data_IF_422786615165
#
_entry.id   IF_422786615165
#
_cell.length_a   1.000
_cell.length_b   1.000
_cell.length_c   1.000
_cell.angle_alpha   90.00
_cell.angle_beta   90.00
_cell.angle_gamma   90.00
#
_symmetry.space_group_name_H-M   'P 1'
#
loop_
_entity.id
_entity.type
_entity.pdbx_description
1 polymer ?
#
# COMPACT_ATOMS: atom_id res chain seq x y z
N UNK A 1 -13.55 23.75 -13.48
CA UNK A 1 -12.74 23.64 -12.97
C UNK A 1 -12.87 21.96 -12.56
N UNK A 2 -14.24 21.76 -12.06
CA UNK A 2 -14.43 20.30 -11.53
C UNK A 2 -14.32 19.50 -13.00
N UNK A 3 -14.39 19.78 -14.16
CA UNK A 3 -14.28 18.63 -14.89
C UNK A 3 -12.73 18.53 -15.31
N UNK A 4 -12.00 18.98 -15.37
CA UNK A 4 -10.68 19.05 -15.34
C UNK A 4 -9.90 18.27 -13.98
N UNK A 5 -10.94 18.88 -12.96
CA UNK A 5 -10.16 17.50 -11.65
C UNK A 5 -10.62 16.18 -11.86
N UNK A 6 -11.79 15.89 -12.74
CA UNK A 6 -12.74 14.43 -12.83
C UNK A 6 -11.04 13.77 -13.65
N UNK A 7 -10.85 14.54 -14.92
CA UNK A 7 -10.06 13.35 -15.78
C UNK A 7 -8.68 13.92 -15.15
N UNK A 8 -7.92 14.69 -14.18
CA UNK A 8 -6.99 14.29 -13.39
C UNK A 8 -6.74 13.01 -12.98
N UNK A 9 -7.76 13.19 -11.97
CA UNK A 9 -8.20 12.21 -10.58
C UNK A 9 -8.27 10.36 -11.51
N UNK A 10 -8.82 10.49 -12.37
CA UNK A 10 -8.87 9.39 -13.05
C UNK A 10 -8.23 8.91 -13.99
N UNK A 11 -6.94 10.04 -14.21
CA UNK A 11 -5.34 9.87 -15.08
C UNK A 11 -4.66 9.16 -13.99
N UNK A 12 -4.79 9.74 -13.23
CA UNK A 12 -3.62 9.34 -11.60
C UNK A 12 -4.56 7.63 -10.80
N UNK A 13 -5.25 7.52 -11.27
CA UNK A 13 -5.48 5.95 -11.29
C UNK A 13 -5.27 5.55 -11.95
N UNK A 14 -5.37 5.56 -13.19
CA UNK A 14 -5.08 4.47 -14.45
C UNK A 14 -3.42 5.05 -14.26
N UNK A 15 -2.67 5.74 -14.04
CA UNK A 15 -1.26 5.39 -13.63
C UNK A 15 -0.74 4.91 -12.45
N UNK A 16 -1.37 4.95 -11.65
CA UNK A 16 -1.10 4.32 -10.39
C UNK A 16 -1.17 2.63 -10.49
N UNK A 17 -2.30 2.64 -11.15
CA UNK A 17 -2.77 0.83 -11.30
C UNK A 17 -1.95 -0.07 -12.78
N UNK A 18 -1.54 0.83 -13.52
CA UNK A 18 -0.75 0.43 -14.16
C UNK A 18 0.63 0.23 -13.82
N UNK A 19 0.76 1.20 -13.01
CA UNK A 19 2.68 0.86 -12.94
C UNK A 19 3.09 -0.07 -11.72
N UNK A 20 1.82 -0.09 -10.88
CA UNK A 20 1.50 -1.49 -10.12
C UNK A 20 1.61 -2.72 -10.81
N UNK A 21 0.82 -2.60 -12.19
CA UNK A 21 0.69 -4.45 -12.79
C UNK A 21 1.99 -4.66 -13.36
N UNK A 22 2.26 -3.95 -13.80
CA UNK A 22 3.89 -3.31 -14.73
C UNK A 22 4.52 -3.75 -14.05
N UNK A 23 5.40 -3.36 -12.56
CA UNK A 23 6.00 -4.03 -11.43
C UNK A 23 5.86 -5.37 -10.95
N UNK A 24 4.67 -5.38 -11.39
CA UNK A 24 4.46 -7.58 -10.71
C UNK A 24 4.58 -8.06 -11.57
N UNK A 25 4.50 -7.92 -12.92
CA UNK A 25 4.71 -8.20 -13.97
C UNK A 25 6.58 -8.56 -14.28
N UNK A 26 6.96 -7.46 -14.13
CA UNK A 26 8.68 -7.26 -14.83
C UNK A 26 9.50 -6.83 -13.39
N UNK A 27 8.82 -7.12 -12.68
CA UNK A 27 9.61 -6.45 -11.23
C UNK A 27 10.39 -5.06 -11.86
N UNK A 28 12.20 -5.12 -11.03
CA UNK A 28 12.68 -3.88 -11.78
C UNK A 28 13.31 -3.56 -12.77
N UNK A 29 12.66 -4.49 -14.01
CA UNK A 29 12.76 -4.40 -15.35
C UNK A 29 11.87 -4.05 -15.90
N UNK A 30 11.21 -2.95 -16.25
CA UNK A 30 9.71 -2.35 -16.79
C UNK A 30 11.28 -1.43 -18.51
N UNK A 31 10.01 -2.17 -19.16
CA UNK A 31 10.47 -2.00 -20.26
C UNK A 31 10.25 -0.07 -20.60
N UNK A 32 11.66 0.71 -20.40
CA UNK A 32 11.38 2.14 -20.85
C UNK A 32 10.10 2.81 -21.84
N UNK A 33 9.72 2.35 -22.46
CA UNK A 33 8.55 2.69 -23.31
C UNK A 33 7.32 2.74 -22.64
N UNK A 34 7.34 1.77 -21.66
CA UNK A 34 5.55 1.59 -20.79
C UNK A 34 5.98 2.95 -19.67
N UNK A 35 7.28 3.57 -19.61
CA UNK A 35 7.25 4.45 -18.47
C UNK A 35 6.20 5.77 -19.01
N UNK A 36 5.64 6.07 -17.93
CA UNK A 36 4.50 6.78 -18.12
C UNK A 36 3.05 6.27 -19.03
N UNK A 37 2.09 5.74 -19.17
CA UNK A 37 0.98 5.33 -19.84
C UNK A 37 0.84 6.13 -20.65
N UNK A 38 0.38 7.38 -20.31
CA UNK A 38 0.20 8.32 -21.56
C UNK A 38 0.95 9.52 -22.37
N UNK A 39 -0.09 9.73 -23.14
CA UNK A 39 0.53 10.49 -24.49
C UNK A 39 0.01 11.62 -24.93
N UNK A 40 0.01 13.08 -25.00
CA UNK A 40 -0.17 13.99 -25.33
C UNK A 40 -0.30 14.26 -26.92
N UNK A 41 -1.56 14.12 -27.58
CA UNK A 41 -2.02 13.93 -29.06
C UNK A 41 -1.64 15.37 -29.71
N UNK A 42 -1.89 15.41 -30.62
CA UNK A 42 -1.63 17.29 -30.95
C UNK A 42 -3.23 18.33 -31.42
N UNK A 43 -4.30 17.45 -30.78
CA UNK A 43 -5.05 18.23 -30.43
C UNK A 43 -5.34 18.61 -29.00
N UNK A 44 -4.77 17.94 -28.50
CA UNK A 44 -4.48 18.62 -26.65
C UNK A 44 -5.25 17.00 -26.06
N UNK A 45 -5.60 15.69 -26.62
CA UNK A 45 -6.12 14.82 -25.91
C UNK A 45 -5.03 14.02 -25.48
N UNK A 46 -5.16 13.70 -23.92
CA UNK A 46 -4.57 12.37 -23.36
C UNK A 46 -4.62 10.89 -23.95
N UNK A 47 -4.26 10.03 -24.28
CA UNK A 47 -4.49 9.01 -24.90
C UNK A 47 -3.50 7.86 -24.36
N UNK A 48 -3.57 6.58 -23.46
CA UNK A 48 -2.42 5.59 -23.57
C UNK A 48 -2.02 5.27 -25.05
N UNK A 49 -0.79 5.44 -24.55
CA UNK A 49 0.58 4.48 -25.61
C UNK A 49 -0.21 3.09 -26.40
N UNK A 50 0.06 3.12 -27.66
CA UNK A 50 -0.49 1.88 -28.82
C UNK A 50 0.17 0.67 -27.93
N UNK A 51 1.69 1.00 -27.49
CA UNK A 51 2.57 -0.06 -27.23
C UNK A 51 1.73 -0.93 -25.76
N UNK A 52 0.89 0.17 -24.89
CA UNK A 52 0.51 -0.34 -23.78
C UNK A 52 -0.80 -0.86 -24.12
N UNK A 53 -1.59 0.03 -24.90
CA UNK A 53 -2.96 -1.25 -25.34
C UNK A 53 -2.48 -2.08 -25.55
N UNK A 54 -1.38 -2.37 -27.12
CA UNK A 54 -1.50 -3.91 -27.16
C UNK A 54 -0.96 -4.46 -26.00
N UNK A 55 0.10 -4.79 -25.22
CA UNK A 55 0.35 -5.06 -24.21
C UNK A 55 -0.32 -5.55 -23.54
N UNK A 56 -1.45 -4.87 -23.03
CA UNK A 56 -2.55 -4.75 -21.98
C UNK A 56 -3.77 -6.09 -22.72
N UNK A 57 -3.91 -5.94 -23.90
CA UNK A 57 -4.89 -6.40 -24.45
C UNK A 57 -4.38 -7.87 -25.39
N UNK A 58 -3.14 -8.20 -25.55
CA UNK A 58 -2.39 -9.75 -25.27
C UNK A 58 -2.57 -10.60 -24.00
N UNK A 59 -3.15 -10.35 -22.96
CA UNK A 59 -2.89 -10.65 -21.47
C UNK A 59 -1.70 -11.12 -20.74
N UNK A 60 -0.70 -10.91 -21.97
CA UNK A 60 0.57 -10.94 -20.96
C UNK A 60 1.23 -10.59 -19.95
N UNK A 61 1.15 -9.02 -19.83
CA UNK A 61 1.15 -8.04 -18.45
C UNK A 61 0.49 -8.72 -17.43
N UNK A 62 -0.56 -9.60 -17.73
CA UNK A 62 -1.54 -10.15 -16.30
C UNK A 62 -1.18 -11.20 -16.36
N UNK A 63 -0.73 -12.17 -17.44
CA UNK A 63 -0.24 -13.56 -16.83
C UNK A 63 1.03 -13.30 -16.23
N UNK A 64 1.75 -12.51 -16.60
CA UNK A 64 3.06 -12.90 -16.01
C UNK A 64 3.07 -12.02 -13.73
N UNK A 65 1.73 -10.78 -13.93
CA UNK A 65 1.57 -10.52 -12.71
C UNK A 65 1.17 -11.62 -12.42
N UNK A 66 -0.13 -12.14 -12.39
CA UNK A 66 -0.53 -13.45 -11.40
C UNK A 66 0.77 -14.41 -11.44
N UNK A 67 1.22 -14.92 -12.09
CA UNK A 67 2.22 -15.86 -12.17
C UNK A 67 3.20 -15.36 -10.72
N UNK A 68 3.69 -14.13 -10.50
CA UNK A 68 4.90 -13.46 -9.75
C UNK A 68 3.58 -13.24 -8.63
N UNK A 69 2.79 -13.22 -8.29
CA UNK A 69 1.64 -12.93 -7.46
C UNK A 69 1.09 -14.06 -6.73
N UNK A 70 0.62 -15.37 -7.47
CA UNK A 70 -0.19 -16.42 -7.17
C UNK A 70 0.52 -17.64 -7.60
N UNK A 71 1.97 -18.34 -7.38
CA UNK A 71 2.90 -18.91 -7.96
C UNK A 71 2.10 -20.08 -7.65
N UNK A 72 1.09 -21.01 -6.81
CA UNK A 72 0.12 -22.14 -6.60
C UNK A 72 -0.52 -22.26 -7.67
N UNK A 73 -1.29 -21.19 -8.15
CA UNK A 73 -2.22 -21.12 -8.75
C UNK A 73 -2.08 -21.16 -10.66
N UNK A 74 -1.09 -21.15 -10.93
CA UNK A 74 -1.02 -21.01 -12.45
C UNK A 74 -0.49 -21.71 -13.04
N UNK A 75 -0.63 -23.61 -12.87
CA UNK A 75 -0.36 -24.96 -13.74
C UNK A 75 -1.67 -24.39 -14.70
N UNK A 76 -1.41 -24.30 -16.17
CA UNK A 76 -2.23 -24.32 -17.19
C UNK A 76 -3.34 -23.62 -17.49
N UNK A 77 -3.43 -22.40 -17.47
CA UNK A 77 -4.25 -21.29 -18.17
C UNK A 77 -3.82 -20.09 -18.14
N UNK A 78 -3.86 -19.77 -19.79
CA UNK A 78 -2.91 -18.40 -20.01
C UNK A 78 -4.19 -17.62 -20.74
N UNK A 79 -4.10 -16.13 -20.64
CA UNK A 79 -5.63 -15.39 -21.20
C UNK A 79 -6.44 -14.95 -20.34
N UNK A 80 -7.09 -13.69 -20.38
CA UNK A 80 -7.42 -12.74 -19.86
C UNK A 80 -8.88 -13.88 -19.32
N UNK A 81 -9.44 -14.98 -19.79
CA UNK A 81 -10.83 -15.96 -18.81
C UNK A 81 -9.60 -16.61 -17.71
N UNK A 82 -8.65 -17.03 -17.95
CA UNK A 82 -7.89 -17.99 -16.81
C UNK A 82 -8.65 -16.79 -15.60
N UNK A 83 -7.64 -15.47 -15.77
CA UNK A 83 -7.13 -14.43 -14.93
C UNK A 83 -8.26 -13.92 -14.40
N UNK A 84 -9.64 -13.94 -14.62
CA UNK A 84 -11.28 -13.90 -14.20
C UNK A 84 -11.50 -14.68 -13.28
N UNK A 85 -11.60 -16.14 -14.03
CA UNK A 85 -11.59 -17.35 -13.56
C UNK A 85 -10.95 -17.30 -12.21
N UNK A 86 -9.26 -17.31 -11.79
CA UNK A 86 -8.77 -17.26 -10.49
C UNK A 86 -9.53 -15.92 -9.76
N UNK A 87 -9.73 -14.70 -10.07
CA UNK A 87 -10.57 -13.75 -9.39
C UNK A 87 -11.48 -14.26 -8.95
N UNK A 88 -12.60 -14.89 -9.51
CA UNK A 88 -13.77 -15.39 -9.34
C UNK A 88 -13.87 -16.94 -8.34
N UNK A 89 -12.67 -17.34 -8.48
CA UNK A 89 -12.31 -18.04 -7.05
C UNK A 89 -12.16 -17.55 -6.11
N UNK A 90 -11.81 -16.77 -5.69
CA UNK A 90 -11.31 -15.66 -4.50
C UNK A 90 -12.55 -14.68 -3.87
N UNK A 91 -13.76 -14.84 -4.49
CA UNK A 91 -14.94 -14.60 -4.55
C UNK A 91 -14.57 -12.55 -5.29
N UNK A 92 -14.16 -12.75 -6.12
CA UNK A 92 -13.61 -11.63 -6.78
C UNK A 92 -14.25 -11.13 -8.35
N UNK A 93 -15.54 -10.61 -8.00
CA UNK A 93 -16.03 -10.93 -9.48
C UNK A 93 -15.43 -9.90 -10.13
N UNK A 94 -15.35 -9.15 -11.59
CA UNK A 94 -14.61 -8.43 -11.69
C UNK A 94 -15.88 -7.56 -12.70
N UNK A 95 -16.22 -6.21 -12.22
CA UNK A 95 -17.11 -5.30 -13.16
C UNK A 95 -16.63 -4.07 -13.65
N UNK A 96 -16.60 -3.30 -14.42
CA UNK A 96 -16.51 -1.95 -14.74
C UNK A 96 -16.86 -0.79 -14.17
N UNK A 97 -16.66 0.50 -14.11
CA UNK A 97 -17.57 1.52 -13.64
C UNK A 97 -18.69 1.85 -13.44
N UNK A 98 -19.44 0.71 -14.72
CA UNK A 98 -20.96 0.73 -14.85
C UNK A 98 -21.90 -0.62 -14.60
N UNK A 99 -21.32 -1.48 -13.70
CA UNK A 99 -21.63 -2.94 -12.92
C UNK A 99 -21.94 -3.54 -14.52
N UNK A 100 -20.78 -3.72 -15.26
CA UNK A 100 -21.00 -4.21 -16.19
C UNK A 100 -20.22 -5.58 -16.05
N UNK A 101 -19.96 -7.06 -15.96
CA UNK A 101 -19.14 -8.02 -16.31
C UNK A 101 -17.86 -7.58 -17.15
N UNK A 102 -17.01 -7.92 -16.72
CA UNK A 102 -15.43 -7.91 -17.94
C UNK A 102 -15.32 -9.20 -18.35
N UNK A 103 -15.35 -9.18 -19.11
CA UNK A 103 -14.95 -10.62 -20.38
C UNK A 103 -13.50 -10.35 -21.19
N UNK A 104 -13.19 -11.71 -21.37
CA UNK A 104 -11.72 -11.47 -22.06
C UNK A 104 -12.23 -10.88 -23.90
N UNK A 105 -13.53 -10.83 -24.27
CA UNK A 105 -13.82 -10.23 -25.87
C UNK A 105 -13.19 -8.83 -25.41
N UNK A 106 -13.86 -8.19 -24.01
CA UNK A 106 -13.89 -6.81 -24.06
C UNK A 106 -12.38 -6.53 -23.94
N UNK A 107 -11.55 -7.49 -23.18
CA UNK A 107 -10.49 -6.80 -22.97
C UNK A 107 -9.70 -6.98 -24.29
N UNK A 108 -9.59 -7.72 -25.12
CA UNK A 108 -8.95 -8.26 -26.36
C UNK A 108 -9.37 -6.90 -27.10
N UNK A 109 -10.16 -6.47 -27.12
CA UNK A 109 -10.68 -4.97 -28.16
C UNK A 109 -9.20 -3.89 -27.90
N UNK A 110 -8.93 -3.38 -29.30
CA UNK A 110 -7.99 -2.15 -29.18
C UNK A 110 -8.38 -1.27 -30.15
N UNK A 111 -9.75 -1.53 -30.29
CA UNK A 111 -10.54 -0.21 -30.90
C UNK A 111 -12.03 -0.14 -31.43
N UNK A 112 -12.75 0.67 -29.95
CA UNK A 112 -11.78 1.06 -29.32
C UNK A 112 -11.07 0.40 -27.63
N UNK A 113 -10.51 0.80 -27.28
CA UNK A 113 -9.85 0.17 -25.95
C UNK A 113 -10.69 0.73 -24.78
N UNK A 114 -10.67 -0.58 -24.04
CA UNK A 114 -11.60 -0.65 -22.82
C UNK A 114 -10.88 -0.27 -21.80
N UNK A 115 -10.67 0.89 -21.64
CA UNK A 115 -9.91 1.03 -20.16
C UNK A 115 -10.47 0.83 -19.02
N UNK A 116 -12.02 1.32 -19.00
CA UNK A 116 -12.50 0.48 -17.50
C UNK A 116 -12.95 -0.61 -17.19
N UNK A 117 -12.76 -1.48 -17.99
CA UNK A 117 -12.50 -2.95 -18.29
C UNK A 117 -11.50 -3.42 -17.43
N UNK A 118 -10.01 -2.75 -18.12
CA UNK A 118 -8.23 -2.92 -17.96
C UNK A 118 -8.37 -2.76 -16.25
N UNK A 119 -9.14 -1.44 -16.30
CA UNK A 119 -8.83 -0.98 -14.58
C UNK A 119 -9.38 -1.53 -13.64
N UNK A 120 -10.98 -2.44 -14.16
CA UNK A 120 -11.50 -2.86 -13.12
C UNK A 120 -10.82 -4.45 -13.28
N UNK A 121 -10.06 -5.10 -13.69
CA UNK A 121 -9.20 -6.24 -13.90
C UNK A 121 -7.80 -5.94 -13.00
N UNK A 122 -7.45 -5.00 -12.74
CA UNK A 122 -6.33 -4.56 -12.10
C UNK A 122 -6.24 -4.36 -10.82
N UNK A 123 -7.94 -4.00 -10.69
CA UNK A 123 -8.47 -3.20 -9.35
C UNK A 123 -8.45 -4.75 -8.80
N UNK A 124 -9.57 -5.58 -9.36
CA UNK A 124 -9.73 -7.36 -8.93
C UNK A 124 -8.22 -7.95 -8.19
N UNK A 125 -7.06 -7.74 -9.48
CA UNK A 125 -5.56 -8.01 -9.45
C UNK A 125 -5.32 -7.39 -7.93
N UNK A 126 -5.36 -6.39 -7.39
CA UNK A 126 -4.63 -5.52 -6.25
C UNK A 126 -5.46 -6.05 -5.09
N UNK A 127 -6.43 -6.40 -5.12
CA UNK A 127 -7.59 -6.94 -4.33
C UNK A 127 -6.98 -8.15 -3.89
N UNK A 128 -6.86 -9.22 -4.50
CA UNK A 128 -6.59 -10.52 -4.55
C UNK A 128 -4.98 -10.44 -3.73
N UNK A 129 -4.34 -9.57 -4.17
CA UNK A 129 -2.99 -9.74 -3.66
C UNK A 129 -3.52 -9.08 -2.16
N UNK A 130 -3.83 -7.93 -1.88
CA UNK A 130 -3.92 -7.40 -0.48
C UNK A 130 -4.75 -8.42 0.49
N UNK A 131 -5.48 -9.31 0.09
CA UNK A 131 -6.44 -9.96 0.99
C UNK A 131 -5.47 -11.43 1.01
N UNK A 132 -4.40 -11.68 0.49
CA UNK A 132 -3.64 -12.81 0.80
C UNK A 132 -2.54 -12.15 1.96
N UNK A 133 -2.16 -11.07 1.38
CA UNK A 133 -1.29 -10.23 2.10
C UNK A 133 -1.30 -9.46 3.46
N UNK A 134 -2.23 -9.14 3.67
CA UNK A 134 -2.76 -8.18 4.64
C UNK A 134 -4.01 -9.45 5.19
N UNK A 135 -4.12 -10.53 5.14
CA UNK A 135 -5.18 -11.14 5.45
C UNK A 135 -5.39 -11.12 6.90
N UNK A 136 -6.47 -11.30 7.50
CA UNK A 136 -7.15 -10.56 8.75
C UNK A 136 -5.70 -11.75 9.87
N UNK A 137 -5.95 -13.06 9.82
CA UNK A 137 -4.91 -13.75 10.45
C UNK A 137 -3.26 -13.05 10.29
N UNK A 138 -2.47 -12.67 9.16
CA UNK A 138 -1.58 -12.47 8.89
C UNK A 138 -1.36 -11.25 9.94
N UNK A 139 -2.32 -10.02 9.84
CA UNK A 139 -2.14 -8.95 10.62
C UNK A 139 -2.38 -9.07 12.12
N UNK A 140 -3.18 -9.51 12.71
CA UNK A 140 -3.88 -10.45 13.57
C UNK A 140 -2.39 -10.95 14.78
N UNK A 141 -1.32 -11.43 13.65
CA UNK A 141 -0.41 -12.47 14.35
C UNK A 141 0.81 -10.92 14.23
N UNK A 142 1.25 -10.33 13.56
CA UNK A 142 1.71 -9.01 13.38
C UNK A 142 1.43 -8.34 14.44
N UNK A 143 0.04 -7.84 14.94
CA UNK A 143 0.21 -7.07 15.97
C UNK A 143 0.41 -7.36 17.69
N UNK A 144 0.00 -8.70 17.55
CA UNK A 144 -0.04 -9.69 18.81
C UNK A 144 1.44 -9.61 19.16
N UNK A 145 2.30 -9.59 18.13
CA UNK A 145 4.00 -9.44 18.38
C UNK A 145 4.08 -8.43 19.16
N UNK A 146 3.80 -6.68 18.94
CA UNK A 146 3.49 -5.76 19.52
C UNK A 146 3.04 -5.15 20.40
N UNK A 147 1.49 -5.48 20.72
CA UNK A 147 0.93 -4.88 21.52
C UNK A 147 -0.27 -6.26 21.60
N UNK A 148 -1.07 -5.98 22.75
CA UNK A 148 -2.26 -6.37 23.11
C UNK A 148 -3.40 -5.83 22.68
N UNK A 149 -4.89 -6.20 22.60
CA UNK A 149 -5.71 -5.73 21.80
C UNK A 149 -7.05 -6.55 22.59
N UNK A 150 -8.23 -6.03 22.99
CA UNK A 150 -9.22 -7.43 23.20
C UNK A 150 -10.00 -7.94 21.88
N UNK A 151 -9.77 -9.15 21.72
CA UNK A 151 -9.74 -9.16 19.97
C UNK A 151 -11.32 -9.85 20.42
N UNK A 152 -12.27 -9.61 21.39
CA UNK A 152 -14.06 -9.53 20.87
C UNK A 152 -14.52 -8.68 20.31
N UNK A 153 -13.69 -7.59 20.48
CA UNK A 153 -14.43 -6.60 20.06
C UNK A 153 -13.89 -5.49 18.74
N UNK A 154 -12.50 -5.96 18.87
CA UNK A 154 -11.36 -5.09 18.10
C UNK A 154 -11.02 -5.99 16.77
N UNK A 155 -11.51 -7.39 16.18
CA UNK A 155 -10.82 -7.96 15.10
C UNK A 155 -11.38 -7.27 13.96
N UNK A 156 -10.47 -7.06 12.90
CA UNK A 156 -11.12 -6.15 11.71
C UNK A 156 -11.88 -7.55 11.09
N UNK A 157 -12.52 -6.78 10.06
CA UNK A 157 -13.46 -7.73 9.69
C UNK A 157 -13.59 -7.41 7.64
N UNK A 158 -12.75 -6.62 7.28
CA UNK A 158 -12.17 -6.58 5.80
C UNK A 158 -10.85 -6.35 5.78
N UNK A 159 -10.31 -6.63 4.65
CA UNK A 159 -8.54 -6.47 4.01
C UNK A 159 -8.60 -5.22 4.16
N UNK A 160 -9.44 -3.75 3.96
CA UNK A 160 -9.28 -2.21 4.48
C UNK A 160 -8.93 -2.43 6.32
N UNK A 161 -9.85 -2.61 7.12
CA UNK A 161 -9.84 -2.74 8.00
C UNK A 161 -9.04 -3.42 8.86
N UNK A 162 -8.32 -4.51 8.38
CA UNK A 162 -7.04 -4.88 9.14
C UNK A 162 -5.38 -4.23 8.47
N UNK A 163 -5.77 -3.38 7.49
CA UNK A 163 -4.57 -2.83 7.23
C UNK A 163 -4.82 -1.59 8.14
N UNK A 164 -5.75 -1.03 8.71
CA UNK A 164 -6.29 0.25 9.39
C UNK A 164 -5.86 -0.20 10.69
N UNK A 165 -6.28 -1.46 11.15
CA UNK A 165 -5.87 -1.80 12.45
C UNK A 165 -4.25 -2.17 12.39
N UNK A 166 -3.72 -2.49 12.06
CA UNK A 166 -2.44 -2.69 11.90
C UNK A 166 -1.28 -0.97 12.13
N UNK A 167 -1.95 -0.29 11.52
CA UNK A 167 -1.27 0.82 11.45
C UNK A 167 -1.67 1.57 12.49
N UNK A 168 -2.72 1.78 12.80
CA UNK A 168 -3.15 2.55 14.48
C UNK A 168 -2.81 1.58 15.62
N UNK A 169 -2.57 0.37 15.55
CA UNK A 169 -2.19 -0.25 16.47
C UNK A 169 -0.57 -0.27 16.92
N UNK A 170 0.49 0.08 15.54
CA UNK A 170 1.71 0.20 15.65
C UNK A 170 2.39 1.99 15.63
N UNK A 171 1.05 2.55 15.23
CA UNK A 171 1.23 3.98 15.85
C UNK A 171 1.12 4.37 16.69
N UNK A 172 -0.01 3.77 17.50
CA UNK A 172 -0.14 3.64 19.30
C UNK A 172 0.86 3.10 20.23
N UNK A 173 1.60 2.17 19.60
CA UNK A 173 2.62 1.28 19.95
C UNK A 173 4.02 2.27 20.37
N UNK A 174 4.15 2.67 19.08
CA UNK A 174 5.01 4.01 18.97
C UNK A 174 4.88 5.20 19.98
N UNK A 175 3.72 5.29 20.30
CA UNK A 175 3.20 6.34 21.17
C UNK A 175 3.76 6.57 22.73
N UNK A 176 3.38 5.14 23.48
CA UNK A 176 3.75 4.49 24.95
C UNK A 176 5.29 4.50 24.49
N UNK A 177 6.00 4.05 23.46
CA UNK A 177 7.62 4.00 23.70
C UNK A 177 8.02 5.31 23.88
N UNK A 178 7.62 6.42 23.01
CA UNK A 178 8.21 7.86 23.47
C UNK A 178 7.72 8.23 24.27
N UNK A 179 6.56 8.31 24.56
CA UNK A 179 5.68 8.61 25.72
C UNK A 179 6.44 8.91 27.55
N UNK A 180 6.67 7.06 27.79
CA UNK A 180 7.74 7.08 28.60
C UNK A 180 9.22 7.47 29.15
N UNK A 181 9.51 8.00 27.87
CA UNK A 181 10.93 8.48 27.86
C UNK A 181 10.78 10.34 28.62
N UNK A 182 9.71 11.19 28.28
CA UNK A 182 9.34 12.64 28.62
C UNK A 182 9.33 12.44 30.13
N UNK A 183 9.60 11.43 30.92
CA UNK A 183 9.27 11.90 32.59
C UNK A 183 10.26 13.09 33.05
N UNK A 184 10.31 14.09 32.24
CA UNK A 184 11.81 14.90 32.83
C UNK A 184 10.87 16.53 32.00
N UNK A 185 10.14 16.90 32.62
CA UNK A 185 9.67 18.82 32.26
C UNK A 185 9.23 18.72 30.75
N UNK A 186 8.18 18.64 31.07
CA UNK A 186 7.08 19.50 29.54
C UNK A 186 6.32 18.27 28.63
N UNK A 187 5.27 17.77 28.90
CA UNK A 187 4.20 16.59 28.67
C UNK A 187 3.70 17.52 27.09
N UNK A 188 4.28 17.61 26.73
CA UNK A 188 3.53 17.90 24.63
C UNK A 188 3.59 16.33 24.44
N UNK A 189 2.60 15.78 24.31
CA UNK A 189 2.28 14.68 23.80
C UNK A 189 1.82 15.15 22.65
N UNK A 190 2.98 14.87 21.42
CA UNK A 190 2.41 15.17 19.67
C UNK A 190 1.53 14.22 19.88
N UNK A 191 0.27 14.83 19.11
CA UNK A 191 -0.81 13.70 18.38
C UNK A 191 0.43 12.66 17.30
N UNK A 192 -0.43 11.39 17.51
CA UNK A 192 -0.22 10.36 17.44
C UNK A 192 -1.34 9.95 15.99
N UNK A 193 -0.49 9.80 14.88
CA UNK A 193 -1.42 9.77 14.07
C UNK A 193 -2.79 8.12 13.97
N UNK A 194 -3.69 8.46 13.76
CA UNK A 194 -5.03 7.50 13.53
C UNK A 194 -5.80 8.25 12.48
N UNK A 195 -5.86 6.65 11.68
CA UNK A 195 -6.73 6.75 10.43
C UNK A 195 -8.13 5.44 11.14
N UNK A 196 -8.75 6.74 10.52
CA UNK A 196 -10.39 7.04 10.79
C UNK A 196 -10.65 6.06 9.64
N UNK A 197 -10.42 7.60 8.35
CA UNK A 197 -11.15 7.16 6.95
C UNK A 197 -9.66 6.63 6.24
N UNK A 198 -8.92 5.66 5.45
CA UNK A 198 -7.93 5.33 4.88
C UNK A 198 -7.69 6.29 3.99
N UNK A 199 -8.87 6.93 3.28
CA UNK A 199 -8.58 7.33 1.97
C UNK A 199 -8.29 8.78 2.49
N UNK A 200 -8.11 9.37 3.12
CA UNK A 200 -8.53 10.69 3.93
C UNK A 200 -7.54 11.54 4.81
N UNK A 201 -7.32 10.38 5.62
CA UNK A 201 -6.61 10.66 6.73
C UNK A 201 -4.78 9.79 6.15
N UNK A 202 -4.50 9.01 5.32
CA UNK A 202 -3.08 8.55 4.64
C UNK A 202 -2.83 9.61 3.84
N UNK A 203 -3.55 11.05 3.35
CA UNK A 203 -2.94 11.85 2.95
C UNK A 203 -1.61 12.80 3.58
N UNK A 204 -2.07 12.89 4.55
CA UNK A 204 -0.43 13.56 5.41
C UNK A 204 0.81 13.03 5.60
N UNK A 205 1.01 11.83 5.13
CA UNK A 205 1.89 10.61 5.17
C UNK A 205 2.47 10.84 6.49
N UNK A 206 1.86 11.20 7.46
CA UNK A 206 2.23 11.04 9.12
C UNK A 206 2.01 9.63 9.74
N UNK A 207 1.29 8.53 9.56
CA UNK A 207 0.47 7.46 9.91
C UNK A 207 1.80 6.89 8.92
N UNK A 208 2.18 6.60 7.59
CA UNK A 208 3.21 5.88 7.02
C UNK A 208 4.55 6.45 7.89
N UNK A 209 4.85 7.48 7.61
CA UNK A 209 6.19 7.81 8.61
C UNK A 209 6.73 7.37 9.86
N UNK A 210 5.52 7.14 10.42
CA UNK A 210 5.71 6.37 11.77
C UNK A 210 5.57 5.07 11.95
N UNK A 211 5.20 4.37 10.56
CA UNK A 211 5.49 2.70 10.78
C UNK A 211 6.93 2.72 9.50
N UNK A 212 7.39 3.83 9.36
CA UNK A 212 8.80 3.47 8.60
C UNK A 212 9.48 3.93 9.77
N UNK A 213 9.21 4.68 10.61
CA UNK A 213 10.22 5.16 12.01
C UNK A 213 10.39 3.67 13.27
N UNK A 214 8.97 2.66 13.11
CA UNK A 214 9.11 1.84 13.96
C UNK A 214 9.67 0.88 13.81
N UNK A 215 9.10 0.49 12.19
CA UNK A 215 10.05 -0.68 11.52
C UNK A 215 11.35 -0.87 11.20
N UNK A 216 11.97 0.72 10.82
CA UNK A 216 13.02 0.88 10.39
C UNK A 216 13.84 2.23 10.89
N UNK A 217 14.10 2.49 12.18
CA UNK A 217 14.47 3.44 12.68
C UNK A 217 16.14 4.02 12.64
N UNK A 218 16.70 3.21 11.86
CA UNK A 218 18.05 3.48 11.27
C UNK A 218 18.29 4.93 10.38
N UNK A 219 16.95 4.69 9.52
CA UNK A 219 16.50 5.13 8.36
C UNK A 219 15.60 6.38 8.20
N UNK A 220 14.85 6.53 9.15
CA UNK A 220 14.15 7.91 9.34
C UNK A 220 13.58 7.65 11.13
N UNK A 221 13.99 8.76 11.57
CA UNK A 221 13.65 9.26 13.12
C UNK A 221 12.37 9.73 13.00
N UNK A 222 12.01 9.58 14.31
CA UNK A 222 10.50 10.39 14.51
C UNK A 222 10.77 11.85 14.36
N UNK A 223 11.86 12.16 14.84
CA UNK A 223 12.35 13.87 15.14
C UNK A 223 12.44 14.49 13.95
N UNK A 224 12.58 13.73 12.72
CA UNK A 224 12.61 14.36 10.95
C UNK A 224 11.20 14.28 10.37
N UNK A 225 10.32 13.84 11.00
CA UNK A 225 8.76 13.80 11.14
C UNK A 225 8.18 14.87 10.92
N UNK A 226 7.22 15.86 10.72
CA UNK A 226 6.02 16.89 10.65
C UNK A 226 5.18 15.63 11.51
N UNK A 227 4.87 16.09 12.97
CA UNK A 227 3.75 15.51 13.55
C UNK A 227 3.42 17.39 14.24
N UNK A 228 1.96 17.46 13.55
CA UNK A 228 1.10 18.63 14.36
C UNK A 228 -0.88 18.02 14.81
N UNK A 229 -0.94 18.56 15.30
CA UNK A 229 -2.38 18.54 15.35
C UNK A 229 -2.97 18.86 13.95
N UNK A 230 -2.57 19.90 13.10
CA UNK A 230 -3.79 20.04 11.57
C UNK A 230 -1.55 20.42 11.28
N UNK A 231 -1.65 19.20 10.76
CA UNK A 231 -0.36 19.11 9.43
C UNK A 231 -1.12 20.04 7.92
N UNK A 232 -0.07 20.65 8.06
CA UNK A 232 -0.54 21.57 6.46
C UNK A 232 0.03 21.04 5.37
N UNK A 233 -0.38 21.55 3.98
CA UNK A 233 -0.37 21.01 3.02
C UNK A 233 1.76 20.95 2.66
N UNK A 234 2.10 21.87 3.25
CA UNK A 234 3.77 21.33 3.17
C UNK A 234 4.42 20.89 4.01
N UNK A 235 3.63 20.59 5.22
CA UNK A 235 4.07 19.51 5.98
C UNK A 235 4.38 18.27 5.60
N UNK A 236 2.71 17.68 4.67
CA UNK A 236 2.32 16.79 4.30
C UNK A 236 2.93 16.22 3.44
N UNK A 237 3.29 17.44 2.24
CA UNK A 237 4.15 16.81 1.38
C UNK A 237 5.71 16.63 1.62
N UNK A 238 6.20 17.24 2.81
CA UNK A 238 7.50 17.19 3.61
C UNK A 238 7.60 15.41 3.94
N UNK A 239 6.37 14.96 4.64
CA UNK A 239 6.26 13.70 5.20
C UNK A 239 6.31 12.86 3.70
N UNK A 240 5.52 13.27 3.01
CA UNK A 240 5.13 11.93 2.11
C UNK A 240 6.60 11.81 0.76
N UNK A 241 7.42 12.79 1.01
CA UNK A 241 8.68 12.92 0.38
C UNK A 241 9.73 12.00 1.42
N UNK A 242 9.34 11.72 2.41
CA UNK A 242 10.33 11.03 3.24
C UNK A 242 9.88 9.28 3.18
N UNK A 243 8.71 9.42 3.01
CA UNK A 243 7.96 7.75 2.72
C UNK A 243 8.21 8.06 1.42
N UNK A 244 8.10 8.55 0.44
CA UNK A 244 8.62 8.08 -0.82
C UNK A 244 9.91 7.28 -0.74
N UNK A 245 11.07 8.60 -0.78
CA UNK A 245 12.25 8.58 -0.64
C UNK A 245 12.69 7.05 0.02
N UNK A 246 12.19 6.42 1.33
CA UNK A 246 12.39 5.62 1.95
C UNK A 246 12.07 4.40 1.10
N UNK A 247 10.85 4.40 0.25
CA UNK A 247 10.33 3.33 0.02
C UNK A 247 11.36 2.99 -1.37
N UNK A 248 11.97 3.81 -2.19
CA UNK A 248 12.90 3.84 -3.39
C UNK A 248 14.29 3.55 -3.24
N UNK A 249 14.88 3.88 -1.67
CA UNK A 249 15.93 3.61 -1.57
C UNK A 249 15.97 2.04 -0.85
N UNK A 250 14.92 1.88 0.24
CA UNK A 250 15.50 0.54 1.24
C UNK A 250 14.76 -0.22 0.83
N UNK A 251 13.64 -0.19 0.06
CA UNK A 251 12.79 -1.61 -0.25
C UNK A 251 13.20 -2.40 -1.52
N UNK A 252 13.07 -3.58 -1.92
CA UNK A 252 13.88 -4.32 -2.74
C UNK A 252 12.52 -4.34 -4.03
N UNK A 253 11.22 -3.58 -4.12
CA UNK A 253 10.62 -3.43 -5.16
C UNK A 253 10.21 -1.95 -4.73
N UNK A 254 9.76 -1.33 -6.30
CA UNK A 254 9.30 0.18 -6.52
C UNK A 254 7.60 -0.05 -6.05
N UNK A 255 7.66 0.17 -4.94
CA UNK A 255 5.57 0.07 -4.21
C UNK A 255 5.45 1.49 -4.57
N UNK A 256 5.67 2.75 -4.74
CA UNK A 256 5.41 3.83 -4.45
C UNK A 256 4.70 4.29 -6.36
N UNK A 257 3.58 3.90 -6.45
CA UNK A 257 3.47 4.45 -7.29
C UNK A 257 2.42 5.81 -7.52
N UNK A 258 2.51 6.53 -6.82
CA UNK A 258 1.70 7.82 -6.58
C UNK A 258 2.71 9.07 -6.77
N UNK A 259 2.00 9.87 -7.75
CA UNK A 259 2.76 11.71 -7.01
C UNK A 259 2.46 11.88 -5.68
N UNK A 260 2.45 13.08 -5.45
CA UNK A 260 2.59 13.43 -3.60
C UNK A 260 1.04 13.94 -3.50
N UNK A 261 0.55 14.86 -4.78
CA UNK A 261 -0.61 15.51 -5.20
C UNK A 261 -1.48 14.27 -5.37
N UNK A 262 -1.72 13.46 -5.76
CA UNK A 262 -2.89 12.07 -6.06
C UNK A 262 -2.78 10.91 -4.42
N UNK A 263 -1.91 11.07 -3.38
CA UNK A 263 -2.33 11.00 -2.01
C UNK A 263 -3.02 12.29 -1.17
N UNK A 264 -2.38 13.39 -1.29
CA UNK A 264 -2.86 14.57 -0.67
C UNK A 264 -4.02 14.96 -1.19
N UNK A 265 -4.95 14.90 -2.28
CA UNK A 265 -6.08 15.13 -2.84
C UNK A 265 -7.15 13.79 -3.45
N UNK A 266 -6.30 12.69 -2.33
CA UNK A 266 -6.62 11.45 -2.65
C UNK A 266 -8.64 11.52 -2.66
N UNK A 267 -8.61 10.78 -3.27
CA UNK A 267 -10.58 10.56 -3.30
C UNK A 267 -10.57 9.39 -3.33
N UNK A 268 -12.01 8.73 -2.54
CA UNK A 268 -12.21 7.28 -2.17
C UNK A 268 -12.00 5.90 -3.79
N UNK A 269 -12.04 6.88 -5.12
CA UNK A 269 -11.66 6.54 -6.32
C UNK A 269 -10.00 5.78 -6.10
N UNK A 270 -8.89 6.24 -5.41
CA UNK A 270 -8.07 5.79 -5.30
C UNK A 270 -7.63 4.60 -4.03
N UNK A 271 -8.53 4.14 -3.23
CA UNK A 271 -8.74 3.15 -2.41
C UNK A 271 -7.90 1.77 -2.89
N UNK A 272 -8.33 1.10 -3.83
CA UNK A 272 -7.74 0.12 -3.89
C UNK A 272 -6.32 0.37 -3.90
N UNK A 273 -5.72 1.31 -4.99
CA UNK A 273 -4.44 1.71 -4.69
C UNK A 273 -3.92 1.82 -3.32
N UNK A 274 -4.37 2.65 -2.37
CA UNK A 274 -3.68 2.96 -1.18
C UNK A 274 -3.50 1.44 -0.49
N UNK A 275 -4.50 0.72 -0.58
CA UNK A 275 -4.68 -0.84 0.17
C UNK A 275 -3.10 -1.32 -0.26
N UNK A 276 -3.18 -1.62 -1.90
CA UNK A 276 -2.56 -2.55 -2.28
C UNK A 276 -0.70 -1.93 -1.88
N UNK A 277 -0.93 -0.27 -1.94
CA UNK A 277 0.68 0.13 -1.28
C UNK A 277 0.54 -0.03 0.10
N UNK A 278 -0.33 -0.27 0.67
CA UNK A 278 -0.07 -0.39 2.31
C UNK A 278 0.31 -1.99 2.34
N UNK A 279 -0.52 -3.03 2.02
CA UNK A 279 -0.42 -4.41 1.95
C UNK A 279 1.22 -4.44 1.29
N UNK A 280 1.60 -4.06 0.20
CA UNK A 280 3.24 -3.92 0.12
C UNK A 280 4.15 -3.67 1.43
N UNK A 281 3.79 -2.73 1.79
CA UNK A 281 4.75 -2.10 3.13
C UNK A 281 4.57 -3.32 4.76
N UNK A 282 2.82 -3.82 4.18
CA UNK A 282 2.71 -5.18 5.46
C UNK A 282 3.72 -6.34 4.74
N UNK A 283 3.54 -6.29 3.63
CA UNK A 283 4.74 -7.92 3.20
C UNK A 283 5.89 -7.60 3.62
N UNK A 284 6.85 -6.74 3.29
CA UNK A 284 8.20 -6.12 3.41
C UNK A 284 8.40 -5.77 4.94
N UNK A 285 7.62 -5.61 5.57
CA UNK A 285 7.81 -5.09 7.13
C UNK A 285 7.25 -6.29 8.00
N UNK A 286 6.58 -7.38 7.49
CA UNK A 286 5.95 -8.58 8.71
C UNK A 286 6.10 -9.67 8.04
N UNK A 287 6.17 -9.97 6.59
CA UNK A 287 5.75 -11.03 6.33
C UNK A 287 7.30 -11.38 5.11
N UNK A 288 8.00 -10.87 4.52
CA UNK A 288 8.95 -10.79 4.16
C UNK A 288 9.98 -9.41 4.11
N UNK A 289 10.55 -9.31 5.55
CA UNK A 289 11.25 -8.57 6.01
C UNK A 289 12.11 -7.81 5.35
N UNK A 290 12.36 -6.74 4.82
CA UNK A 290 13.32 -6.49 3.71
C UNK A 290 14.89 -5.95 4.82
N UNK A 291 15.75 -5.90 4.42
CA UNK A 291 16.92 -5.88 5.25
C UNK A 291 17.09 -4.96 5.84
N UNK A 292 16.01 -3.19 5.76
CA UNK A 292 16.51 -2.65 6.30
C UNK A 292 15.27 -2.58 7.65
N UNK A 293 14.99 -3.85 7.80
CA UNK A 293 13.75 -3.91 9.17
C UNK A 293 14.67 -4.60 10.24
N UNK A 294 14.21 -3.72 11.41
CA UNK A 294 14.23 -4.06 12.58
C UNK A 294 13.77 -5.31 13.32
N UNK A 295 13.53 -6.32 12.89
CA UNK A 295 12.39 -7.29 13.89
C UNK A 295 12.63 -7.11 15.46
N UNK A 296 11.45 -6.54 16.05
CA UNK A 296 11.68 -6.79 17.37
C UNK A 296 12.12 -8.33 18.07
N UNK A 297 12.91 -8.46 18.39
CA UNK A 297 13.43 -10.00 18.54
C UNK A 297 14.57 -11.21 18.57
N UNK A 298 15.52 -9.87 17.95
CA UNK A 298 16.92 -10.68 17.69
C UNK A 298 17.79 -9.91 18.63
N UNK A 299 18.08 -10.78 19.73
CA UNK A 299 18.60 -10.63 20.81
C UNK A 299 20.72 -10.12 20.60
N UNK A 300 20.89 -10.36 19.32
CA UNK A 300 22.40 -9.86 19.00
C UNK A 300 21.89 -8.67 17.81
N UNK A 301 21.91 -7.74 18.13
CA UNK A 301 23.15 -6.85 17.46
C UNK A 301 23.00 -5.29 17.78
N UNK A 302 23.85 -4.73 18.71
CA UNK A 302 23.97 -3.52 19.22
C UNK A 302 23.25 -2.28 19.56
N UNK A 303 23.92 -2.16 20.56
CA UNK A 303 23.94 -1.51 21.66
C UNK A 303 23.36 1.01 21.85
N UNK A 304 22.78 0.71 20.19
CA UNK A 304 21.89 1.84 19.77
C UNK A 304 20.00 0.87 20.03
N UNK A 305 20.24 -0.03 19.89
CA UNK A 305 19.11 -0.88 19.72
C UNK A 305 17.69 -0.65 21.09
N UNK A 306 18.05 0.34 22.03
CA UNK A 306 17.64 0.53 23.30
C UNK A 306 16.01 0.27 23.14
N UNK A 307 15.20 1.36 22.42
CA UNK A 307 14.05 1.35 22.04
C UNK A 307 13.35 -0.17 21.88
N UNK A 308 13.76 -0.73 21.37
CA UNK A 308 12.87 -1.92 21.00
C UNK A 308 12.77 -2.78 22.40
N UNK A 309 14.14 -3.05 22.68
CA UNK A 309 14.17 -4.02 24.16
C UNK A 309 13.73 -3.32 25.48
N UNK A 310 13.22 -2.07 25.76
CA UNK A 310 12.28 -1.29 26.47
C UNK A 310 11.37 -1.64 26.38
N UNK A 311 10.62 -1.26 25.23
CA UNK A 311 9.29 -1.83 24.98
C UNK A 311 8.36 -2.95 24.91
N UNK A 312 9.54 -4.50 24.60
CA UNK A 312 9.21 -5.62 25.12
C UNK A 312 9.35 -6.07 26.48
N UNK A 313 10.43 -5.56 26.79
CA UNK A 313 10.81 -5.61 28.58
C UNK A 313 9.56 -5.11 29.36
N UNK A 314 9.18 -3.95 28.63
CA UNK A 314 7.82 -3.36 29.63
C UNK A 314 6.44 -4.07 29.19
N UNK A 315 5.84 -4.39 27.86
CA UNK A 315 4.95 -5.08 27.73
C UNK A 315 5.03 -6.41 28.10
N UNK A 316 6.18 -7.35 28.44
CA UNK A 316 5.94 -8.46 29.01
C UNK A 316 5.86 -8.50 30.34
N UNK A 317 6.53 -7.51 31.23
CA UNK A 317 6.38 -7.17 32.75
C UNK A 317 4.87 -6.85 33.36
N UNK A 318 4.09 -6.53 32.25
CA UNK A 318 2.48 -6.19 32.86
C UNK A 318 1.71 -7.36 32.45
N UNK A 319 1.89 -8.04 31.82
CA UNK A 319 1.14 -9.77 31.97
C UNK A 319 0.89 -9.78 33.81
N UNK A 320 -0.28 -10.08 34.00
CA UNK A 320 -0.04 -11.16 35.51
C UNK A 320 0.19 -12.30 34.98
N UNK A 321 0.96 -12.88 35.93
CA UNK A 321 0.75 -14.04 36.18
C UNK A 321 -0.26 -14.52 36.98
N UNK A 322 -0.98 -15.13 36.06
CA UNK A 322 -2.32 -15.65 36.83
C UNK A 322 -2.93 -16.35 35.34
#
# INVERSE_FOLDING_TARGET
MIFKKCSLSFQARIRASISWVLQKAYGNNIPSDFTDPFYETDTGSWLIKPILVNALSSSEVYCNACSNIFPETVLQRHGHSAILHILSRKSIYVTDSDDVAVTETVLQKTAPFHVKGHLALINGLMMAYAAETASVENVVQAVRRVTTFNASSELPSTVEDSIVFWINKICSASQFAVGNQVIQGETRREPYPVIENLSEDIGDGCSLACLITFYCPKYLKFTDICMKENVGIADSLYNLRLVRTFCEKHLPSKCFHFTYEDLLYSTNKMRENIIVLLAELFYWFELNPASCVQRSGNKDADTEGRWCSAVLRFVVAKTPSN
#
